data_IF_950543230061
#
_entry.id   IF_950543230061
#
_cell.length_a   1.000
_cell.length_b   1.000
_cell.length_c   1.000
_cell.angle_alpha   90.00
_cell.angle_beta   90.00
_cell.angle_gamma   90.00
#
_symmetry.space_group_name_H-M   'P 1'
#
loop_
_entity.id
_entity.type
_entity.pdbx_description
1 polymer ?
#
# COMPACT_ATOMS: atom_id res chain seq x y z
N UNK A 1 -11.37 42.09 11.08
CA UNK A 1 -9.97 41.31 11.55
C UNK A 1 -10.62 39.98 10.16
N UNK A 2 -9.43 40.29 9.51
CA UNK A 2 -9.95 39.43 8.51
C UNK A 2 -9.60 38.24 8.83
N UNK A 3 -10.92 36.87 7.95
CA UNK A 3 -11.18 35.37 8.00
C UNK A 3 -10.17 35.26 6.81
N UNK A 4 -8.63 34.83 7.64
CA UNK A 4 -7.27 34.19 6.79
C UNK A 4 -7.66 32.87 6.95
N UNK A 5 -8.90 32.37 6.54
CA UNK A 5 -9.24 30.68 5.77
C UNK A 5 -7.40 30.56 5.35
N UNK A 6 -6.35 30.04 6.21
CA UNK A 6 -5.46 29.40 6.62
C UNK A 6 -5.57 27.92 5.50
N UNK A 7 -5.50 27.75 3.93
CA UNK A 7 -6.03 26.65 3.38
C UNK A 7 -4.81 25.58 4.32
N UNK A 8 -5.04 24.77 5.04
CA UNK A 8 -4.14 23.82 5.78
C UNK A 8 -3.69 23.32 4.41
N UNK A 9 -2.72 23.90 4.31
CA UNK A 9 -1.69 23.33 3.04
C UNK A 9 -1.73 21.70 3.17
N UNK A 10 -1.65 20.93 2.34
CA UNK A 10 -1.64 19.57 2.39
C UNK A 10 -0.62 18.83 2.42
N UNK A 11 -0.20 17.86 3.19
CA UNK A 11 1.10 17.49 3.43
C UNK A 11 1.09 16.31 2.68
N UNK A 12 2.47 16.63 1.74
CA UNK A 12 3.09 15.38 0.45
C UNK A 12 4.24 15.09 0.36
N UNK A 13 4.56 14.55 -0.30
CA UNK A 13 5.99 14.01 -0.19
C UNK A 13 7.38 15.18 -0.41
N UNK A 14 6.79 16.25 -1.16
CA UNK A 14 7.47 17.10 -1.15
C UNK A 14 8.33 17.74 0.26
N UNK A 15 8.03 17.51 1.31
CA UNK A 15 7.97 17.20 2.82
C UNK A 15 9.19 16.17 2.97
N UNK A 16 10.27 16.34 3.02
CA UNK A 16 11.43 15.60 3.79
C UNK A 16 10.77 14.88 5.41
N UNK A 17 9.95 15.31 6.11
CA UNK A 17 9.62 15.13 7.35
C UNK A 17 8.60 14.04 6.68
N UNK A 18 7.45 14.46 5.68
CA UNK A 18 6.61 13.42 5.38
C UNK A 18 7.37 12.15 4.95
N UNK A 19 8.26 11.98 3.77
CA UNK A 19 9.10 11.22 3.68
C UNK A 19 9.71 10.54 4.84
N UNK A 20 9.98 10.95 5.42
CA UNK A 20 10.72 10.20 6.80
C UNK A 20 9.84 9.50 7.83
N UNK A 21 8.35 9.78 7.81
CA UNK A 21 7.23 8.92 8.72
C UNK A 21 6.64 8.22 7.74
N UNK A 22 6.97 8.20 6.61
CA UNK A 22 6.54 6.97 5.48
C UNK A 22 7.46 6.16 5.77
N UNK A 23 8.29 6.05 5.15
CA UNK A 23 9.41 5.25 5.33
C UNK A 23 10.02 4.35 6.99
N UNK A 24 9.69 5.48 7.60
CA UNK A 24 9.60 4.68 9.54
C UNK A 24 8.49 3.73 9.35
N UNK A 25 7.23 4.04 9.47
CA UNK A 25 5.79 2.86 9.56
C UNK A 25 6.78 2.04 8.49
N UNK A 26 6.95 1.93 7.67
CA UNK A 26 7.34 0.66 6.54
C UNK A 26 8.36 -0.08 7.01
N UNK A 27 9.57 0.69 7.57
CA UNK A 27 10.65 -0.26 8.46
C UNK A 27 9.85 -1.07 9.67
N UNK A 28 8.92 -0.30 10.64
CA UNK A 28 8.40 -1.03 11.71
C UNK A 28 6.73 -2.02 10.92
N UNK A 29 6.67 -1.83 10.10
CA UNK A 29 6.03 -3.00 9.37
C UNK A 29 6.61 -4.05 8.37
N UNK A 30 7.68 -3.75 7.74
CA UNK A 30 8.57 -4.82 7.17
C UNK A 30 8.49 -5.69 8.01
N UNK A 31 9.49 -5.04 9.55
CA UNK A 31 9.80 -6.68 10.54
C UNK A 31 9.15 -6.63 11.53
N UNK A 32 7.64 -6.17 11.16
CA UNK A 32 6.42 -6.82 11.66
C UNK A 32 6.17 -8.18 10.83
N UNK A 33 6.01 -8.47 9.96
CA UNK A 33 6.31 -9.35 8.65
C UNK A 33 7.47 -10.38 8.93
N UNK A 34 8.39 -10.14 8.91
CA UNK A 34 9.47 -11.02 9.68
C UNK A 34 9.49 -11.64 10.85
N UNK A 35 8.73 -10.98 11.88
CA UNK A 35 8.51 -11.28 13.28
C UNK A 35 7.31 -12.59 13.20
N UNK A 36 6.39 -12.30 12.17
CA UNK A 36 5.39 -12.89 11.88
C UNK A 36 5.62 -14.22 11.68
N UNK A 37 6.14 -13.89 10.34
CA UNK A 37 6.71 -15.42 9.04
C UNK A 37 7.64 -16.13 10.69
N UNK A 38 8.74 -15.88 11.35
CA UNK A 38 9.82 -16.32 12.33
C UNK A 38 8.78 -17.44 13.27
N UNK A 39 7.77 -16.91 13.19
CA UNK A 39 6.52 -17.65 14.47
C UNK A 39 5.68 -18.54 13.55
N UNK A 40 5.37 -18.29 12.56
CA UNK A 40 4.55 -19.10 11.47
C UNK A 40 5.39 -20.41 11.36
N UNK A 41 4.11 -21.96 11.97
CA UNK A 41 4.78 -22.93 11.99
C UNK A 41 3.43 -23.99 12.52
N UNK A 42 3.41 -25.30 11.84
CA UNK A 42 2.08 -25.69 12.37
C UNK A 42 1.97 -26.08 13.77
N UNK A 43 0.89 -26.13 14.03
CA UNK A 43 0.12 -25.57 15.18
C UNK A 43 -0.18 -24.48 15.77
N UNK A 44 0.63 -23.15 14.90
CA UNK A 44 0.42 -22.08 15.71
C UNK A 44 -0.92 -21.53 15.80
N UNK A 45 -1.64 -21.12 16.62
CA UNK A 45 -2.67 -19.92 16.86
C UNK A 45 -2.19 -19.11 15.87
N UNK A 46 -3.37 -19.02 15.00
CA UNK A 46 -3.74 -17.73 13.88
C UNK A 46 -3.90 -16.74 14.97
N UNK A 47 -4.38 -16.64 16.43
CA UNK A 47 -4.81 -15.16 17.27
C UNK A 47 -3.28 -15.08 17.62
N UNK A 48 -3.01 -15.66 17.90
CA UNK A 48 -1.31 -15.28 18.66
C UNK A 48 -0.84 -14.27 17.84
N UNK A 49 -0.51 -14.92 16.39
CA UNK A 49 -0.02 -14.35 15.85
C UNK A 49 -0.38 -12.79 15.33
N UNK A 50 -1.08 -13.01 15.35
CA UNK A 50 -2.20 -11.72 14.87
C UNK A 50 -2.14 -10.92 16.03
N UNK A 51 -2.17 -10.89 17.53
CA UNK A 51 -1.73 -10.67 18.57
C UNK A 51 -0.46 -9.55 18.48
N UNK A 52 0.24 -10.50 18.51
CA UNK A 52 2.00 -10.55 18.36
C UNK A 52 2.42 -9.07 17.55
N UNK A 53 1.84 -9.24 16.55
CA UNK A 53 2.09 -8.46 15.54
C UNK A 53 1.68 -6.98 15.51
N UNK A 54 0.40 -6.99 16.13
CA UNK A 54 -0.21 -5.91 16.85
C UNK A 54 0.39 -4.81 18.02
N UNK A 55 0.75 -5.67 18.59
CA UNK A 55 1.42 -5.67 19.66
C UNK A 55 2.98 -4.82 19.48
N UNK A 56 3.83 -5.54 18.87
CA UNK A 56 5.16 -5.33 18.28
C UNK A 56 4.85 -4.25 17.24
N UNK A 57 4.08 -3.68 16.60
CA UNK A 57 3.55 -2.38 15.83
C UNK A 57 3.62 -1.32 16.94
N UNK A 58 2.37 -1.71 17.47
CA UNK A 58 2.36 -0.63 19.24
C UNK A 58 3.47 -0.26 19.95
N UNK A 59 4.10 -1.26 20.18
CA UNK A 59 5.52 -0.65 20.96
C UNK A 59 6.49 -0.25 20.10
N UNK A 60 6.92 -0.49 18.94
CA UNK A 60 8.00 -0.07 17.97
C UNK A 60 7.28 1.86 18.17
N UNK A 61 6.11 1.90 17.49
CA UNK A 61 5.44 3.35 17.18
C UNK A 61 5.64 4.16 18.71
N UNK A 62 5.14 3.46 19.44
CA UNK A 62 5.37 3.82 21.44
C UNK A 62 6.56 4.96 21.77
N UNK A 63 8.05 3.98 20.92
CA UNK A 63 9.42 4.28 21.01
C UNK A 63 9.93 5.86 20.26
N UNK A 64 9.20 5.82 18.86
CA UNK A 64 9.39 6.87 18.52
C UNK A 64 8.34 8.28 19.22
N UNK A 65 9.25 9.85 18.68
CA UNK A 65 8.18 10.77 19.03
C UNK A 65 8.17 10.82 20.05
N UNK A 66 8.27 10.67 21.56
CA UNK A 66 8.09 10.94 23.04
C UNK A 66 8.47 12.09 23.78
N UNK A 67 9.14 12.78 23.11
CA UNK A 67 9.88 14.00 23.41
C UNK A 67 9.29 15.15 22.88
N UNK A 68 8.22 15.35 21.74
CA UNK A 68 7.79 16.29 21.11
C UNK A 68 6.77 17.18 21.43
N UNK A 69 6.44 18.38 21.17
CA UNK A 69 5.53 19.15 22.08
C UNK A 69 4.14 19.10 21.74
N UNK A 70 3.91 18.80 20.43
CA UNK A 70 2.65 18.07 19.83
C UNK A 70 2.30 16.82 19.54
N UNK A 71 1.59 16.46 20.04
CA UNK A 71 1.01 14.57 20.23
C UNK A 71 1.10 14.32 19.09
N UNK A 72 1.30 13.01 18.49
CA UNK A 72 1.76 12.45 17.40
C UNK A 72 1.01 11.29 17.61
N UNK A 73 0.00 11.27 16.77
CA UNK A 73 -1.01 9.34 16.73
C UNK A 73 0.47 8.74 15.67
N UNK A 74 0.02 7.22 16.15
CA UNK A 74 1.06 6.45 15.54
C UNK A 74 0.51 5.31 16.63
N UNK A 75 0.41 3.59 15.49
CA UNK A 75 0.13 3.09 15.88
C UNK A 75 -0.28 1.48 14.31
N UNK A 76 -1.12 0.99 14.56
CA UNK A 76 -1.24 0.20 13.79
C UNK A 76 -2.77 0.82 13.15
N UNK A 77 -2.22 0.92 12.25
CA UNK A 77 -3.11 1.55 10.83
C UNK A 77 -4.11 0.38 9.98
N UNK A 78 -3.90 -1.04 9.69
CA UNK A 78 -4.54 -1.66 9.50
C UNK A 78 -4.22 -2.90 10.72
N UNK A 79 -5.48 -3.81 11.20
CA UNK A 79 -5.04 -4.75 11.81
C UNK A 79 -3.96 -5.76 11.42
N UNK A 80 -3.49 -6.92 12.13
CA UNK A 80 -3.03 -8.02 11.14
C UNK A 80 -3.82 -8.73 11.13
N UNK A 81 -3.84 -8.95 10.01
CA UNK A 81 -4.98 -10.34 9.39
C UNK A 81 -3.41 -11.44 8.70
N UNK A 82 -4.54 -12.78 8.73
CA UNK A 82 -3.76 -14.27 8.42
C UNK A 82 -4.66 -14.78 7.62
N UNK A 83 -4.77 -14.56 6.83
CA UNK A 83 -6.07 -15.67 6.01
C UNK A 83 -5.10 -16.64 5.05
N UNK A 84 -5.72 -17.91 4.89
CA UNK A 84 -4.69 -19.69 5.24
C UNK A 84 -5.92 -19.81 3.45
N UNK A 85 -5.36 -20.38 3.08
CA UNK A 85 -5.87 -21.01 1.60
C UNK A 85 -6.67 -20.49 0.59
N UNK A 86 -7.57 -20.88 0.60
CA UNK A 86 -9.20 -20.04 -0.25
C UNK A 86 -9.97 -19.15 0.58
N UNK A 87 -9.69 -18.73 1.70
CA UNK A 87 -9.78 -17.27 2.85
C UNK A 87 -8.77 -16.04 1.94
N UNK A 88 -9.49 -15.26 1.55
CA UNK A 88 -8.87 -14.09 0.94
C UNK A 88 -8.61 -13.43 1.70
N UNK A 89 -8.69 -12.74 2.31
CA UNK A 89 -8.22 -11.62 3.01
C UNK A 89 -9.02 -11.30 4.49
N UNK A 90 -8.79 -10.24 5.38
CA UNK A 90 -9.23 -9.99 6.55
C UNK A 90 -9.59 -10.71 7.80
N UNK A 91 -8.99 -12.26 7.50
CA UNK A 91 -8.81 -13.00 8.56
C UNK A 91 -8.15 -12.91 9.66
N UNK A 92 -8.67 -11.78 10.83
CA UNK A 92 -8.14 -11.76 11.95
C UNK A 92 -8.91 -11.72 13.35
N UNK A 93 -9.14 -13.16 13.74
CA UNK A 93 -9.83 -13.70 14.91
C UNK A 93 -10.13 -12.88 15.92
N UNK A 94 -11.01 -13.10 16.71
CA UNK A 94 -11.53 -13.18 17.94
C UNK A 94 -10.43 -14.11 19.22
N UNK A 95 -10.14 -13.62 20.47
CA UNK A 95 -9.43 -14.11 21.26
C UNK A 95 -9.76 -15.54 21.58
N UNK A 96 -11.26 -15.48 21.51
CA UNK A 96 -12.26 -17.09 21.52
C UNK A 96 -11.13 -18.24 20.61
N UNK A 97 -10.91 -17.60 19.17
CA UNK A 97 -11.14 -18.70 18.09
C UNK A 97 -9.58 -19.39 18.49
N UNK A 98 -9.75 -20.21 18.37
CA UNK A 98 -8.37 -21.87 17.92
C UNK A 98 -8.01 -22.18 16.89
N UNK A 99 -8.47 -21.78 15.82
CA UNK A 99 -7.60 -22.38 14.48
C UNK A 99 -6.18 -21.92 14.87
N UNK A 100 -5.68 -23.18 13.67
CA UNK A 100 -4.19 -22.99 13.83
C UNK A 100 -4.05 -23.88 12.47
N UNK A 101 -2.20 -22.90 12.28
CA UNK A 101 -1.33 -23.06 11.02
C UNK A 101 -1.48 -24.89 10.80
N UNK A 102 -1.50 -25.42 9.63
CA UNK A 102 -1.11 -26.72 9.57
C UNK A 102 -0.25 -26.69 8.19
N UNK A 103 0.29 -27.77 8.26
CA UNK A 103 2.19 -27.79 7.46
C UNK A 103 1.37 -28.31 5.73
N UNK A 104 2.07 -26.71 5.17
CA UNK A 104 1.74 -26.86 4.07
C UNK A 104 0.71 -25.86 3.15
N UNK A 105 0.09 -24.78 4.47
CA UNK A 105 -0.73 -24.08 4.39
C UNK A 105 -0.26 -22.88 3.76
N UNK A 106 -1.11 -21.78 2.90
CA UNK A 106 -0.68 -20.86 2.33
C UNK A 106 -0.89 -19.93 2.51
N UNK A 107 -0.15 -19.27 3.98
CA UNK A 107 -0.60 -18.01 4.35
C UNK A 107 -0.82 -16.77 3.65
N UNK A 108 -1.43 -15.82 3.64
CA UNK A 108 -1.70 -14.32 3.32
C UNK A 108 -1.60 -13.58 4.82
N UNK A 109 -0.26 -12.63 4.90
CA UNK A 109 -0.48 -11.68 6.05
C UNK A 109 -0.19 -10.53 5.66
N UNK A 110 -1.47 -10.05 6.43
CA UNK A 110 -1.47 -8.18 5.59
C UNK A 110 -1.69 -7.29 7.14
N UNK A 111 -1.03 -6.19 6.85
CA UNK A 111 -0.78 -5.35 7.98
C UNK A 111 -0.35 -3.70 7.75
N UNK A 112 -0.85 -3.16 8.86
CA UNK A 112 -0.31 -1.50 8.71
C UNK A 112 -0.02 -0.79 9.46
N UNK A 113 0.65 0.34 10.18
CA UNK A 113 1.40 0.73 10.31
C UNK A 113 1.21 2.66 10.25
N UNK A 114 1.00 3.06 10.80
CA UNK A 114 0.93 5.09 10.90
C UNK A 114 2.11 5.31 12.01
N UNK A 115 2.53 6.39 11.46
CA UNK A 115 2.71 7.71 11.96
C UNK A 115 2.68 8.84 11.81
N UNK A 116 1.94 9.53 12.56
CA UNK A 116 1.31 10.93 12.62
C UNK A 116 0.14 10.86 11.08
N UNK A 117 -0.34 9.66 10.86
CA UNK A 117 -1.05 9.45 10.15
C UNK A 117 -0.73 9.19 8.79
N UNK A 118 0.48 9.07 8.80
CA UNK A 118 1.09 8.57 7.11
C UNK A 118 1.65 7.26 7.19
N UNK A 119 0.41 6.45 6.54
CA UNK A 119 0.26 5.01 6.56
C UNK A 119 1.13 4.53 5.69
N UNK A 120 1.91 2.91 6.21
CA UNK A 120 2.35 2.47 5.55
C UNK A 120 1.75 0.50 5.38
N UNK A 121 1.32 0.26 4.74
CA UNK A 121 1.10 -1.25 4.55
C UNK A 121 1.28 -2.04 3.63
N UNK A 122 1.68 -3.49 4.01
CA UNK A 122 2.06 -4.79 3.36
C UNK A 122 1.27 -5.59 3.69
N UNK A 123 0.80 -6.65 2.16
CA UNK A 123 0.88 -7.95 2.22
C UNK A 123 1.54 -8.92 1.26
N UNK A 124 1.84 -9.93 2.48
CA UNK A 124 2.87 -11.21 1.34
C UNK A 124 2.16 -12.34 1.84
N UNK A 125 2.44 -13.53 0.90
CA UNK A 125 1.99 -14.41 0.69
C UNK A 125 2.84 -15.70 1.10
N UNK A 126 3.09 -16.49 2.08
CA UNK A 126 4.27 -17.26 2.11
C UNK A 126 3.07 -18.94 2.03
N UNK A 127 3.94 -19.93 2.04
CA UNK A 127 3.78 -21.24 2.45
C UNK A 127 4.62 -21.93 3.07
N UNK A 128 3.92 -22.64 4.14
CA UNK A 128 4.56 -23.36 5.26
C UNK A 128 5.60 -24.80 5.05
N UNK A 129 6.18 -24.42 4.32
CA UNK A 129 6.90 -25.51 3.64
C UNK A 129 8.66 -25.17 3.68
N UNK A 130 9.11 -26.14 4.13
CA UNK A 130 10.72 -26.35 3.40
C UNK A 130 10.93 -26.21 1.81
N UNK A 131 11.68 -25.64 1.18
CA UNK A 131 12.51 -25.60 -0.11
C UNK A 131 11.52 -24.85 -1.29
N UNK A 132 11.87 -25.09 -2.28
CA UNK A 132 10.76 -24.39 -3.17
C UNK A 132 8.92 -24.82 -3.37
N UNK A 133 8.40 -23.65 -3.43
CA UNK A 133 6.97 -24.11 -3.92
C UNK A 133 6.65 -24.51 -5.26
N UNK A 134 5.53 -25.65 -5.47
CA UNK A 134 5.75 -26.35 -6.59
C UNK A 134 4.12 -26.17 -7.18
N UNK A 135 3.72 -26.33 -8.56
CA UNK A 135 2.30 -26.56 -9.30
C UNK A 135 1.90 -25.29 -8.60
N UNK A 136 -0.01 -25.41 -8.83
CA UNK A 136 -0.98 -24.39 -8.65
C UNK A 136 -0.79 -23.31 -7.63
N UNK A 137 -0.38 -23.65 -6.27
CA UNK A 137 0.59 -22.57 -5.13
C UNK A 137 1.68 -21.45 -5.85
N UNK A 138 2.69 -22.05 -6.67
CA UNK A 138 3.64 -21.80 -7.19
C UNK A 138 3.01 -20.67 -8.39
N UNK A 139 2.54 -21.14 -9.14
CA UNK A 139 1.84 -20.33 -10.28
C UNK A 139 1.04 -19.01 -9.85
N UNK A 140 0.27 -19.32 -8.86
CA UNK A 140 -0.81 -18.17 -8.34
C UNK A 140 0.56 -17.08 -7.57
N UNK A 141 1.31 -17.38 -6.95
CA UNK A 141 2.20 -16.75 -6.52
C UNK A 141 3.26 -15.82 -7.05
N UNK A 142 3.48 -16.84 -7.88
CA UNK A 142 3.94 -16.20 -9.48
C UNK A 142 3.53 -15.23 -9.86
N UNK A 143 2.22 -15.50 -10.12
CA UNK A 143 1.24 -14.43 -10.75
C UNK A 143 1.13 -13.26 -10.12
N UNK A 144 1.12 -13.78 -9.08
CA UNK A 144 0.97 -12.15 -7.69
C UNK A 144 1.93 -11.34 -8.02
N UNK A 145 3.27 -11.73 -7.59
CA UNK A 145 4.30 -10.80 -7.81
C UNK A 145 4.70 -10.47 -8.81
N UNK A 146 4.42 -11.19 -9.79
CA UNK A 146 4.55 -10.64 -11.59
C UNK A 146 3.37 -9.73 -11.92
N UNK A 147 2.66 -9.71 -11.13
CA UNK A 147 1.73 -8.44 -11.37
C UNK A 147 1.83 -7.22 -9.97
N UNK A 148 2.22 -7.29 -9.05
CA UNK A 148 3.06 -6.45 -8.09
C UNK A 148 4.27 -5.69 -9.25
N UNK A 149 5.28 -6.20 -9.33
CA UNK A 149 6.23 -5.89 -10.41
C UNK A 149 5.66 -5.01 -11.54
N UNK A 150 4.65 -5.33 -12.20
CA UNK A 150 4.00 -4.49 -13.41
C UNK A 150 3.35 -3.48 -12.88
N UNK A 151 2.32 -3.94 -11.64
CA UNK A 151 1.49 -2.68 -10.93
C UNK A 151 2.95 -1.52 -10.79
N UNK A 152 4.10 -1.79 -10.31
CA UNK A 152 4.77 -0.76 -9.34
C UNK A 152 5.58 -0.17 -10.80
N UNK A 153 6.01 -0.45 -11.60
CA UNK A 153 6.17 -0.10 -12.91
C UNK A 153 5.59 0.87 -14.15
N UNK A 154 4.24 0.55 -13.44
CA UNK A 154 2.69 1.75 -14.51
C UNK A 154 2.56 2.70 -13.21
N UNK A 155 2.65 2.61 -12.04
CA UNK A 155 1.86 3.09 -11.30
C UNK A 155 2.96 4.62 -10.95
N UNK A 156 2.68 5.40 -12.09
CA UNK A 156 3.93 6.22 -12.20
C UNK A 156 3.53 7.67 -12.67
N UNK A 157 3.81 8.94 -12.64
CA UNK A 157 2.96 10.22 -12.95
C UNK A 157 2.91 9.91 -14.67
N UNK A 158 1.92 10.50 -14.93
CA UNK A 158 1.52 10.37 -16.62
C UNK A 158 0.76 8.83 -16.72
N UNK A 159 0.58 8.29 -15.92
CA UNK A 159 -0.26 6.86 -16.40
C UNK A 159 -1.40 7.05 -15.99
N UNK A 160 -2.01 6.37 -16.14
CA UNK A 160 -3.67 6.11 -16.15
C UNK A 160 -3.67 4.81 -14.97
N UNK A 161 -5.14 4.95 -13.88
CA UNK A 161 -5.30 4.08 -13.24
C UNK A 161 -5.87 2.73 -14.28
N UNK A 162 -6.21 2.96 -15.44
CA UNK A 162 -6.93 1.95 -16.22
C UNK A 162 -5.69 0.99 -16.82
N UNK A 163 -4.77 1.34 -16.71
CA UNK A 163 -3.28 1.03 -17.68
C UNK A 163 -3.03 -0.42 -16.31
N UNK A 164 -3.28 0.30 -15.27
CA UNK A 164 -2.49 -0.63 -14.35
C UNK A 164 -3.51 -2.10 -14.19
N UNK A 165 -4.99 -1.82 -14.18
CA UNK A 165 -5.50 -2.57 -14.17
C UNK A 165 -5.58 -3.66 -15.39
N UNK A 166 -5.96 -2.78 -16.38
CA UNK A 166 -5.71 -4.10 -17.72
C UNK A 166 -4.36 -4.81 -17.62
N UNK A 167 -3.41 -4.17 -16.94
CA UNK A 167 -2.10 -5.19 -16.91
C UNK A 167 -1.34 -6.14 -16.52
N UNK A 168 -2.73 -6.11 -14.83
CA UNK A 168 -2.59 -7.12 -13.79
C UNK A 168 -3.38 -8.07 -14.79
N UNK A 169 -4.35 -8.03 -15.44
CA UNK A 169 -5.26 -9.00 -15.69
C UNK A 169 -4.93 -9.61 -16.95
N UNK A 170 -4.10 -9.42 -17.85
CA UNK A 170 -2.85 -10.15 -18.16
C UNK A 170 -2.26 -11.01 -18.02
N UNK A 171 -1.26 -10.22 -17.08
CA UNK A 171 -0.38 -11.16 -15.80
C UNK A 171 -0.73 -12.22 -14.94
N UNK A 172 -2.01 -11.77 -14.97
CA UNK A 172 -2.61 -13.12 -13.97
C UNK A 172 -3.38 -14.07 -15.00
N UNK A 173 -3.48 -14.38 -16.01
CA UNK A 173 -3.88 -14.83 -17.08
C UNK A 173 -2.62 -15.94 -17.64
N UNK A 174 -1.57 -15.43 -17.99
CA UNK A 174 -0.25 -15.56 -18.30
C UNK A 174 -0.08 -16.95 -17.37
N UNK A 175 -0.54 -16.61 -16.09
CA UNK A 175 -0.28 -18.53 -15.25
C UNK A 175 -1.56 -18.87 -14.95
N UNK A 176 -2.42 -19.11 -16.32
CA UNK A 176 -4.01 -19.71 -15.65
C UNK A 176 -4.39 -18.96 -14.29
N UNK A 177 -3.90 -18.13 -14.11
CA UNK A 177 -5.29 -17.51 -12.84
C UNK A 177 -5.85 -16.29 -12.73
N UNK A 178 -6.45 -15.97 -12.02
CA UNK A 178 -7.33 -14.78 -12.08
C UNK A 178 -7.39 -13.50 -11.18
N UNK A 179 -7.49 -12.21 -11.49
CA UNK A 179 -7.62 -11.26 -10.49
C UNK A 179 -8.88 -11.28 -9.29
N UNK A 180 -8.43 -11.28 -8.20
CA UNK A 180 -9.76 -11.31 -7.70
C UNK A 180 -10.63 -10.02 -7.55
N UNK A 181 -11.94 -9.98 -7.74
CA UNK A 181 -13.15 -8.90 -8.15
C UNK A 181 -13.35 -8.16 -6.80
N UNK A 182 -13.47 -6.87 -6.65
CA UNK A 182 -13.75 -6.20 -5.58
C UNK A 182 -12.26 -5.42 -4.98
N UNK A 183 -11.27 -5.72 -5.40
CA UNK A 183 -10.15 -5.73 -4.58
C UNK A 183 -9.90 -4.02 -5.21
N UNK A 184 -9.53 -3.25 -4.78
CA UNK A 184 -9.21 -1.81 -4.83
C UNK A 184 -7.84 -1.05 -4.22
N UNK A 185 -6.90 -0.34 -5.06
CA UNK A 185 -5.60 -0.21 -4.58
C UNK A 185 -5.86 1.66 -4.73
N UNK A 186 -5.78 1.90 -3.25
CA UNK A 186 -6.11 3.65 -2.87
C UNK A 186 -4.76 4.16 -3.08
N UNK A 187 -4.78 5.66 -3.44
CA UNK A 187 -4.48 6.74 -2.86
C UNK A 187 -4.33 6.52 -1.66
N UNK A 188 -3.23 7.05 -0.65
CA UNK A 188 -3.45 7.49 0.53
C UNK A 188 -2.70 8.60 0.95
N UNK A 189 -3.40 9.42 2.12
CA UNK A 189 -3.16 10.48 2.79
C UNK A 189 -3.07 10.43 3.72
N UNK A 190 -2.77 12.37 4.33
CA UNK A 190 -2.76 12.00 6.14
C UNK A 190 -3.71 11.30 6.67
N UNK A 191 -3.91 10.42 7.68
CA UNK A 191 -4.89 10.17 8.29
C UNK A 191 -6.45 9.70 6.88
N UNK A 192 -5.76 8.98 5.78
CA UNK A 192 -6.90 8.39 5.20
C UNK A 192 -6.05 7.50 4.52
N UNK A 193 -6.68 6.11 4.35
CA UNK A 193 -6.05 5.02 4.06
C UNK A 193 -6.74 4.48 2.69
N UNK A 194 -7.90 5.36 2.35
CA UNK A 194 -8.55 4.70 1.15
C UNK A 194 -9.10 6.16 0.32
N UNK A 195 -8.01 6.96 -0.22
CA UNK A 195 -8.04 7.83 -1.08
C UNK A 195 -9.42 7.94 -2.20
N UNK A 196 -9.51 8.93 -2.62
CA UNK A 196 -10.68 9.16 -3.89
C UNK A 196 -10.07 8.37 -5.33
N UNK A 197 -8.50 8.52 -5.50
CA UNK A 197 -8.07 7.61 -6.97
C UNK A 197 -7.66 6.12 -6.73
N UNK A 198 -8.46 5.58 -7.07
CA UNK A 198 -8.43 4.69 -7.10
C UNK A 198 -7.68 3.46 -8.34
N UNK A 199 -7.43 2.24 -8.19
CA UNK A 199 -7.17 1.70 -9.35
C UNK A 199 -7.81 0.40 -8.96
N UNK A 200 -8.75 0.24 -10.16
CA UNK A 200 -9.65 -1.18 -9.59
C UNK A 200 -9.33 -2.52 -10.32
N UNK A 201 -9.14 -3.65 -9.45
CA UNK A 201 -7.95 -4.74 -9.38
C UNK A 201 -9.03 -5.51 -11.25
N UNK A 202 -10.18 -5.49 -11.06
CA UNK A 202 -11.24 -5.92 -11.92
C UNK A 202 -12.16 -4.79 -12.30
N UNK A 203 -12.41 -4.81 -14.05
CA UNK A 203 -13.13 -3.69 -14.19
C UNK A 203 -14.81 -4.31 -14.33
N UNK A 204 -15.70 -4.76 -13.86
CA UNK A 204 -16.97 -4.60 -13.81
C UNK A 204 -18.00 -3.83 -14.08
N UNK A 205 -19.45 -4.40 -14.50
CA UNK A 205 -20.27 -3.14 -14.79
C UNK A 205 -20.74 -2.68 -13.92
N UNK A 206 -20.75 -2.82 -12.28
CA UNK A 206 -21.45 -2.94 -11.04
C UNK A 206 -20.08 -2.15 -10.76
N UNK A 207 -18.94 -2.28 -10.68
CA UNK A 207 -17.78 -1.84 -10.21
C UNK A 207 -17.16 -0.29 -11.26
N UNK A 208 -17.27 0.54 -11.04
CA UNK A 208 -16.63 1.73 -11.81
C UNK A 208 -15.99 2.36 -10.95
N UNK A 209 -14.89 2.67 -10.84
CA UNK A 209 -14.44 4.00 -10.83
C UNK A 209 -13.73 5.03 -11.78
N UNK A 210 -13.58 6.23 -11.46
CA UNK A 210 -13.08 7.03 -12.14
C UNK A 210 -11.78 7.15 -12.65
N UNK A 211 -11.54 7.21 -13.84
CA UNK A 211 -10.23 7.68 -14.59
C UNK A 211 -9.41 8.82 -14.34
N UNK A 212 -8.59 7.94 -13.68
CA UNK A 212 -7.26 9.19 -12.75
C UNK A 212 -5.83 9.06 -13.34
N UNK A 213 -5.27 9.91 -13.26
CA UNK A 213 -3.93 9.66 -13.90
C UNK A 213 -2.97 10.03 -12.38
N UNK A 214 -2.37 9.17 -12.33
CA UNK A 214 -1.05 9.40 -10.96
C UNK A 214 -0.21 10.67 -11.36
N UNK A 215 -0.46 11.42 -10.58
CA UNK A 215 0.93 12.25 -10.12
C UNK A 215 1.73 12.71 -9.26
N UNK A 216 2.85 13.50 -9.13
CA UNK A 216 3.95 13.52 -8.52
C UNK A 216 3.68 13.85 -6.96
N UNK A 217 3.96 13.43 -6.10
CA UNK A 217 4.14 13.49 -4.63
C UNK A 217 3.22 12.57 -4.50
N UNK A 218 2.01 11.97 -4.66
CA UNK A 218 1.24 11.09 -4.29
C UNK A 218 1.67 9.38 -3.99
N UNK A 219 0.78 9.15 -2.82
CA UNK A 219 1.18 7.95 -2.16
C UNK A 219 0.08 6.72 -2.44
N UNK A 220 0.59 5.58 -2.43
CA UNK A 220 -0.87 4.59 -3.29
C UNK A 220 -0.20 3.09 -2.57
N UNK A 221 -1.37 2.49 -1.58
CA UNK A 221 -1.29 1.10 -1.23
C UNK A 221 -1.40 0.21 -2.49
N UNK A 222 -0.62 -0.59 -3.30
CA UNK A 222 -0.90 -1.49 -4.41
C UNK A 222 -1.51 -2.60 -3.67
N UNK A 223 -2.79 -3.38 -4.42
CA UNK A 223 -2.97 -4.33 -3.53
C UNK A 223 -3.30 -5.43 -4.63
N UNK A 224 -2.54 -6.68 -4.54
CA UNK A 224 -2.84 -7.23 -5.30
C UNK A 224 -3.28 -8.80 -4.84
N UNK A 225 -4.26 -9.26 -5.40
CA UNK A 225 -4.88 -10.59 -4.69
C UNK A 225 -5.18 -11.33 -6.56
N UNK A 226 -4.52 -12.50 -6.20
CA UNK A 226 -4.51 -13.48 -7.66
C UNK A 226 -5.29 -14.69 -6.74
N UNK A 227 -6.12 -15.34 -7.92
CA UNK A 227 -6.50 -16.59 -7.51
C UNK A 227 -6.19 -17.75 -8.24
N UNK A 228 -6.54 -18.94 -8.25
CA UNK A 228 -6.54 -20.55 -9.28
C UNK A 228 -7.86 -20.87 -9.55
N UNK A 229 -8.83 -20.08 -8.38
CA UNK A 229 -10.38 -20.41 -9.02
C UNK A 229 -11.10 -19.61 -9.80
N UNK A 230 -12.32 -19.32 -9.62
CA UNK A 230 -13.41 -18.06 -10.04
C UNK A 230 -12.46 -16.32 -10.51
N UNK A 231 -11.94 -15.90 -9.70
CA UNK A 231 -11.65 -14.49 -9.08
C UNK A 231 -12.76 -13.86 -8.12
N UNK A 232 -14.03 -14.82 -7.77
CA UNK A 232 -14.82 -14.33 -7.57
C UNK A 232 -15.65 -14.54 -5.85
N UNK A 233 -14.66 -14.08 -4.58
CA UNK A 233 -14.90 -14.60 -3.52
C UNK A 233 -15.98 -14.36 -3.00
N UNK A 234 -16.60 -14.92 -1.59
CA UNK A 234 -17.91 -15.07 -1.28
C UNK A 234 -17.90 -14.48 0.06
N UNK A 235 -18.99 -13.79 0.99
CA UNK A 235 -18.78 -14.12 2.28
C UNK A 235 -19.56 -14.91 2.95
N UNK A 236 -19.00 -16.29 3.75
CA UNK A 236 -19.67 -17.05 4.23
C UNK A 236 -20.37 -17.07 5.57
N UNK A 237 -19.54 -16.28 6.17
CA UNK A 237 -19.99 -16.07 7.74
C UNK A 237 -19.89 -14.39 8.14
N UNK A 238 -20.59 -13.94 7.99
CA UNK A 238 -20.81 -11.87 9.01
C UNK A 238 -20.45 -11.85 9.91
N UNK A 239 -20.08 -13.56 11.08
CA UNK A 239 -19.49 -13.38 12.16
C UNK A 239 -17.91 -13.63 12.24
N UNK A 240 -17.42 -13.97 10.93
CA UNK A 240 -16.02 -14.06 10.86
C UNK A 240 -15.51 -12.60 11.00
N UNK A 241 -16.05 -10.93 10.24
CA UNK A 241 -16.05 -10.03 10.19
C UNK A 241 -16.12 -9.62 11.33
N UNK A 242 -14.59 -9.14 11.99
CA UNK A 242 -14.22 -8.42 12.73
C UNK A 242 -13.43 -7.27 12.30
N UNK A 243 -13.03 -7.19 11.50
CA UNK A 243 -11.96 -5.74 11.34
C UNK A 243 -13.55 -4.38 10.42
N UNK A 244 -13.24 -3.29 11.50
CA UNK A 244 -14.27 -2.57 10.84
C UNK A 244 -13.36 -0.58 10.80
N UNK A 245 -14.35 0.16 10.15
CA UNK A 245 -12.99 1.38 10.09
C UNK A 245 -14.04 2.27 10.43
N UNK A 246 -14.24 3.62 10.87
CA UNK A 246 -15.17 4.55 11.29
C UNK A 246 -15.45 5.47 10.01
N UNK A 247 -16.70 5.58 9.66
CA UNK A 247 -17.32 6.49 8.81
C UNK A 247 -17.10 8.07 9.83
N UNK A 248 -16.41 8.81 9.47
CA UNK A 248 -16.10 10.20 10.02
C UNK A 248 -16.92 11.15 9.45
N UNK A 249 -17.69 11.24 7.94
CA UNK A 249 -18.56 11.78 7.83
C UNK A 249 -20.07 11.79 7.92
N UNK A 250 -20.52 10.32 8.36
CA UNK A 250 -21.78 9.31 9.07
C UNK A 250 -22.49 9.70 10.61
N UNK A 251 -22.89 10.67 10.72
CA UNK A 251 -23.24 10.73 12.34
C UNK A 251 -25.12 10.39 12.07
N UNK A 252 -24.86 9.48 13.62
CA UNK A 252 -26.61 8.73 13.88
C UNK A 252 -26.26 8.28 15.33
N UNK A 253 -27.87 8.93 15.88
CA UNK A 253 -28.01 8.48 16.82
C UNK A 253 -28.24 7.46 17.92
N UNK A 254 -27.41 6.63 18.29
CA UNK A 254 -27.30 5.41 18.39
C UNK A 254 -28.31 5.10 19.89
N UNK A 255 -29.30 4.24 19.76
CA UNK A 255 -30.40 3.93 20.49
C UNK A 255 -29.92 2.84 21.40
N UNK A 256 -29.28 2.08 21.37
CA UNK A 256 -28.70 1.36 22.55
C UNK A 256 -27.44 1.84 23.43
N UNK A 257 -27.66 1.30 24.94
CA UNK A 257 -26.39 1.90 25.42
C UNK A 257 -25.03 1.14 24.79
N UNK A 258 -25.41 -0.48 24.40
CA UNK A 258 -24.11 -0.92 24.28
C UNK A 258 -23.41 -0.76 23.22
N UNK A 259 -24.26 -0.16 22.10
CA UNK A 259 -23.73 0.82 20.81
C UNK A 259 -23.18 1.89 21.10
N UNK A 260 -23.94 3.07 22.09
CA UNK A 260 -23.36 4.23 22.46
C UNK A 260 -21.98 4.12 23.21
N UNK A 261 -21.57 2.95 23.95
CA UNK A 261 -20.74 2.58 24.99
C UNK A 261 -19.17 2.06 23.71
N UNK A 262 -19.62 1.25 23.15
CA UNK A 262 -19.00 1.02 21.78
C UNK A 262 -18.07 2.05 20.97
N UNK A 263 -19.05 2.66 20.62
CA UNK A 263 -18.80 3.64 19.63
C UNK A 263 -17.85 4.72 20.16
N UNK A 264 -18.24 5.23 21.65
CA UNK A 264 -17.07 6.19 22.24
C UNK A 264 -16.31 5.39 22.38
N UNK A 265 -15.35 3.92 22.96
CA UNK A 265 -14.47 3.46 22.90
C UNK A 265 -13.72 3.66 21.74
N UNK A 266 -14.62 2.74 20.54
CA UNK A 266 -14.05 3.26 19.04
C UNK A 266 -13.32 4.89 18.93
N UNK A 267 -14.11 5.49 19.11
CA UNK A 267 -13.76 6.95 18.91
C UNK A 267 -13.04 7.42 19.42
N UNK A 268 -12.51 6.67 21.21
CA UNK A 268 -11.44 7.56 21.62
C UNK A 268 -10.25 6.41 21.19
N UNK A 269 -10.13 5.48 21.00
CA UNK A 269 -8.77 4.22 20.50
C UNK A 269 -8.43 4.32 19.42
N UNK A 270 -9.72 4.14 18.31
CA UNK A 270 -9.65 3.94 17.06
C UNK A 270 -10.21 5.59 15.58
N UNK A 271 -10.04 6.73 16.11
CA UNK A 271 -10.27 7.72 15.51
C UNK A 271 -11.11 7.41 14.07
N UNK A 272 -9.61 7.13 12.90
CA UNK A 272 -9.95 7.08 11.66
C UNK A 272 -9.43 5.48 11.43
N UNK A 273 -8.44 5.10 11.64
CA UNK A 273 -8.04 3.68 11.10
C UNK A 273 -8.94 2.91 11.56
N UNK A 274 -8.78 1.77 10.59
CA UNK A 274 -9.41 0.43 10.80
C UNK A 274 -8.51 -0.35 11.90
N UNK A 275 -9.62 -1.06 12.47
CA UNK A 275 -9.19 -1.74 14.01
C UNK A 275 -10.00 -2.91 13.61
N UNK A 276 -10.01 -3.85 14.74
CA UNK A 276 -10.31 -5.37 14.86
C UNK A 276 -11.51 -5.19 16.33
N UNK A 277 -12.24 -5.67 16.02
CA UNK A 277 -13.10 -6.28 17.40
C UNK A 277 -12.41 -6.84 18.14
N UNK A 278 -11.51 -8.02 18.20
CA UNK A 278 -10.31 -8.46 19.44
C UNK A 278 -10.12 -7.13 20.27
N UNK A 279 -10.05 -6.17 19.72
CA UNK A 279 -9.37 -4.81 20.85
C UNK A 279 -10.49 -4.45 21.44
N UNK A 280 -11.52 -4.20 21.41
CA UNK A 280 -13.02 -3.87 22.44
C UNK A 280 -13.60 -4.83 23.30
N UNK A 281 -13.86 -4.07 24.32
CA UNK A 281 -14.64 -4.89 25.42
C UNK A 281 -15.74 -6.01 24.46
N UNK A 282 -15.12 -7.16 24.67
CA UNK A 282 -15.67 -8.45 24.29
C UNK A 282 -17.38 -8.53 25.26
N UNK A 283 -17.99 -8.28 25.54
CA UNK A 283 -19.35 -8.73 26.27
C UNK A 283 -20.21 -7.19 25.41
N UNK A 284 -19.91 -6.57 25.02
CA UNK A 284 -20.55 -5.19 24.70
C UNK A 284 -20.56 -5.01 23.13
N UNK A 285 -19.48 -5.91 22.55
CA UNK A 285 -18.85 -5.47 21.05
C UNK A 285 -20.11 -6.19 20.16
N UNK A 286 -20.34 -7.17 20.06
CA UNK A 286 -21.16 -7.78 19.49
C UNK A 286 -22.17 -6.80 19.14
N UNK A 287 -22.89 -6.75 20.23
CA UNK A 287 -24.39 -6.11 20.26
C UNK A 287 -23.98 -4.74 19.67
N UNK A 288 -23.29 -4.18 19.92
CA UNK A 288 -22.78 -2.55 19.69
C UNK A 288 -22.43 -2.55 18.40
N UNK A 289 -21.51 -3.11 17.47
CA UNK A 289 -20.93 -3.40 16.38
C UNK A 289 -22.38 -3.17 15.33
N UNK A 290 -23.39 -4.51 15.74
CA UNK A 290 -24.17 -4.04 15.25
C UNK A 290 -25.60 -3.14 14.29
N UNK A 291 -25.29 -2.44 15.77
CA UNK A 291 -26.80 -0.75 15.23
C UNK A 291 -25.31 -0.05 14.92
N UNK A 292 -24.06 -0.04 14.97
CA UNK A 292 -23.22 0.65 14.12
C UNK A 292 -23.12 0.38 12.75
N UNK A 293 -22.84 -0.80 12.42
CA UNK A 293 -22.56 -0.88 11.12
C UNK A 293 -24.33 -0.56 10.17
N UNK A 294 -25.03 -1.11 10.92
CA UNK A 294 -26.07 -0.92 9.80
C UNK A 294 -27.20 0.44 10.21
N UNK A 295 -26.04 1.22 10.72
CA UNK A 295 -26.44 2.60 10.17
C UNK A 295 -25.39 3.56 9.93
N UNK A 296 -24.47 2.69 9.08
CA UNK A 296 -23.18 3.35 8.38
C UNK A 296 -22.24 4.03 9.09
N UNK A 297 -22.47 3.85 10.61
CA UNK A 297 -21.40 4.66 11.26
C UNK A 297 -20.00 3.48 11.36
N UNK A 298 -19.76 2.54 10.77
CA UNK A 298 -18.61 1.45 10.56
C UNK A 298 -18.82 1.03 9.09
N UNK A 299 -17.83 1.02 8.94
CA UNK A 299 -17.12 0.33 7.20
C UNK A 299 -16.62 -1.31 7.87
N UNK A 300 -17.74 -2.17 7.26
CA UNK A 300 -17.29 -3.67 7.48
C UNK A 300 -15.80 -3.75 6.67
N UNK A 301 -14.84 -4.80 6.84
CA UNK A 301 -13.97 -5.14 6.36
C UNK A 301 -14.44 -6.75 6.34
N UNK A 302 -15.28 -7.22 5.32
CA UNK A 302 -15.29 -8.73 5.59
C UNK A 302 -14.61 -9.41 5.38
N UNK A 303 -14.39 -10.79 5.72
CA UNK A 303 -13.71 -12.17 5.52
C UNK A 303 -14.72 -12.78 4.02
N UNK A 304 -13.63 -12.80 2.93
CA UNK A 304 -14.59 -13.29 1.38
C UNK A 304 -13.64 -14.43 1.57
N UNK A 305 -14.03 -15.59 0.31
CA UNK A 305 -13.82 -16.77 0.60
C UNK A 305 -13.62 -17.63 -0.94
N UNK A 306 -12.29 -17.85 -1.24
CA UNK A 306 -12.72 -19.11 -2.60
C UNK A 306 -13.42 -20.49 -2.50
N UNK A 307 -13.39 -21.01 -3.30
CA UNK A 307 -14.18 -22.21 -3.70
C UNK A 307 -12.82 -23.26 -2.66
N UNK A 308 -13.35 -24.32 -1.85
CA UNK A 308 -12.33 -25.18 -1.05
C UNK A 308 -11.70 -25.69 -1.88
N UNK A 309 -10.10 -25.74 -2.06
CA UNK A 309 -9.49 -26.74 -3.05
C UNK A 309 -8.73 -25.20 -4.14
N UNK A 310 -8.87 -23.77 -3.62
CA UNK A 310 -8.48 -23.12 -4.42
C UNK A 310 -7.77 -22.36 -3.62
N UNK A 311 -6.24 -21.95 -4.21
CA UNK A 311 -5.09 -21.17 -3.92
C UNK A 311 -5.36 -19.40 -4.00
N UNK A 312 -5.25 -18.69 -3.19
CA UNK A 312 -5.45 -17.53 -3.48
C UNK A 312 -4.07 -17.12 -2.61
N UNK A 313 -3.31 -15.69 -3.47
CA UNK A 313 -2.26 -15.30 -3.17
C UNK A 313 -2.44 -13.40 -3.09
N UNK A 314 -1.83 -12.94 -2.04
CA UNK A 314 -2.46 -11.66 -2.10
C UNK A 314 -0.86 -11.02 -1.57
N UNK A 315 -0.23 -9.73 -2.58
CA UNK A 315 0.83 -8.85 -2.47
C UNK A 315 0.48 -7.66 -2.50
N UNK A 316 0.67 -6.78 -1.60
CA UNK A 316 0.28 -5.58 -1.16
C UNK A 316 1.38 -4.12 -0.87
N UNK A 317 1.67 -3.22 -1.19
CA UNK A 317 2.54 -2.91 -1.05
C UNK A 317 2.64 -1.03 -0.74
N UNK A 318 3.10 -0.33 -0.29
CA UNK A 318 3.12 1.18 -0.57
C UNK A 318 4.04 1.67 -1.11
N UNK A 319 3.90 2.51 -2.22
CA UNK A 319 4.49 3.07 -3.63
C UNK A 319 4.53 4.54 -3.00
N UNK A 320 5.78 5.42 -2.95
CA UNK A 320 5.71 6.77 -3.27
C UNK A 320 5.97 7.43 -4.54
N UNK A 321 5.43 8.13 -4.95
CA UNK A 321 5.11 8.60 -6.26
C UNK A 321 6.80 10.09 -6.14
N UNK A 322 7.76 9.61 -6.23
CA UNK A 322 8.84 10.64 -6.05
C UNK A 322 9.08 11.48 -7.56
N UNK A 323 9.60 12.65 -7.69
CA UNK A 323 9.85 13.39 -8.84
C UNK A 323 10.92 12.34 -9.72
N UNK A 324 11.45 11.65 -8.69
CA UNK A 324 12.67 10.75 -10.09
C UNK A 324 11.69 9.43 -9.35
N UNK A 325 10.86 9.24 -9.61
CA UNK A 325 10.51 7.77 -9.89
C UNK A 325 9.44 7.39 -8.73
N UNK A 326 9.00 5.87 -8.70
CA UNK A 326 8.25 5.07 -7.83
C UNK A 326 9.42 4.44 -7.09
N UNK A 327 9.10 4.70 -5.42
CA UNK A 327 9.63 4.38 -4.32
C UNK A 327 9.06 3.93 -3.44
N UNK A 328 9.08 2.13 -3.85
CA UNK A 328 8.45 0.84 -3.11
C UNK A 328 9.01 1.06 -1.69
N UNK A 329 8.54 1.14 -0.91
CA UNK A 329 8.52 1.32 0.99
C UNK A 329 8.62 -0.04 1.93
N UNK A 330 7.67 -0.91 1.07
CA UNK A 330 7.02 -1.77 1.76
C UNK A 330 7.50 -2.85 0.89
N UNK A 331 7.81 -4.05 1.26
CA UNK A 331 8.33 -5.23 0.52
C UNK A 331 9.10 -6.28 1.47
N UNK A 332 8.48 -7.97 0.83
CA UNK A 332 9.35 -8.87 2.25
C UNK A 332 9.77 -9.96 1.01
N UNK A 333 11.12 -10.63 1.07
CA UNK A 333 11.41 -11.63 0.77
C UNK A 333 10.86 -12.66 0.10
N UNK A 334 10.95 -13.33 -1.44
CA UNK A 334 10.05 -13.97 -1.78
C UNK A 334 10.39 -15.76 -1.39
N UNK A 335 9.72 -16.56 -1.17
CA UNK A 335 10.41 -18.00 -1.52
C UNK A 335 10.40 -18.06 -2.90
N UNK A 336 11.25 -19.18 -2.67
CA UNK A 336 12.38 -19.82 -4.65
C UNK A 336 10.40 -20.46 -5.20
N UNK A 337 10.24 -20.43 -6.22
CA UNK A 337 8.97 -20.67 -6.91
C UNK A 337 9.29 -21.89 -8.17
N UNK A 338 9.26 -22.80 -8.13
CA UNK A 338 9.14 -23.50 -9.26
C UNK A 338 7.83 -23.77 -10.04
N UNK A 339 7.45 -22.57 -10.71
CA UNK A 339 6.47 -22.32 -11.51
C UNK A 339 6.00 -23.58 -13.10
N UNK A 340 5.28 -23.70 -12.98
CA UNK A 340 3.98 -24.91 -14.03
C UNK A 340 4.40 -23.95 -15.80
N UNK A 341 4.44 -22.61 -15.47
CA UNK A 341 3.87 -21.17 -16.40
C UNK A 341 5.30 -20.37 -15.98
N UNK A 342 5.86 -19.65 -17.11
CA UNK A 342 6.10 -19.22 -18.21
C UNK A 342 5.84 -17.46 -18.62
N UNK A 343 6.36 -16.49 -18.42
CA UNK A 343 5.69 -15.38 -18.99
C UNK A 343 6.58 -14.75 -20.39
N UNK A 344 7.39 -16.42 -20.61
CA UNK A 344 8.44 -15.84 -21.78
C UNK A 344 8.07 -15.60 -23.22
N UNK A 345 6.88 -16.54 -23.69
CA UNK A 345 6.35 -15.61 -24.87
C UNK A 345 5.24 -14.42 -24.31
N UNK A 346 5.47 -13.57 -23.42
CA UNK A 346 4.85 -12.76 -23.55
C UNK A 346 5.42 -11.33 -23.78
N UNK A 347 5.52 -10.64 -24.70
CA UNK A 347 6.60 -9.93 -25.11
C UNK A 347 6.03 -8.43 -24.51
N UNK A 348 4.29 -8.07 -23.98
CA UNK A 348 3.98 -6.98 -23.26
C UNK A 348 4.21 -7.17 -22.05
N UNK A 349 3.95 -8.56 -20.76
CA UNK A 349 4.46 -8.61 -20.27
C UNK A 349 5.69 -7.99 -20.21
N UNK A 350 6.83 -8.44 -20.61
CA UNK A 350 8.56 -8.55 -20.72
C UNK A 350 8.62 -7.10 -20.60
N UNK A 351 8.02 -5.98 -21.94
CA UNK A 351 8.22 -4.58 -22.25
C UNK A 351 7.71 -3.95 -20.67
N UNK A 352 7.01 -4.37 -19.83
CA UNK A 352 6.35 -3.54 -18.63
C UNK A 352 7.56 -3.79 -17.97
N UNK A 353 7.66 -4.92 -17.57
CA UNK A 353 8.87 -5.20 -16.50
C UNK A 353 10.40 -5.01 -16.89
N UNK A 354 10.42 -4.30 -18.19
CA UNK A 354 12.08 -3.56 -18.51
C UNK A 354 11.75 -2.01 -17.77
N UNK A 355 10.09 -1.52 -18.30
CA UNK A 355 10.45 -0.39 -17.89
C UNK A 355 11.39 -0.21 -16.22
N UNK A 356 11.78 1.47 -16.21
CA UNK A 356 12.66 1.82 -14.76
C UNK A 356 11.29 2.12 -13.97
N UNK A 357 11.59 1.76 -12.81
CA UNK A 357 10.96 2.06 -11.23
C UNK A 357 11.62 3.75 -10.88
N UNK A 358 12.43 3.88 -11.56
CA UNK A 358 13.40 5.21 -11.03
C UNK A 358 14.02 5.80 -12.25
N UNK A 359 13.81 6.88 -12.34
CA UNK A 359 14.13 7.96 -13.78
C UNK A 359 16.01 7.96 -13.75
N UNK A 360 16.55 7.20 -14.46
CA UNK A 360 17.80 7.50 -14.10
C UNK A 360 18.65 8.92 -14.40
N UNK A 361 19.02 9.42 -13.17
CA UNK A 361 19.59 11.14 -12.85
C UNK A 361 19.92 11.32 -14.66
N UNK A 362 19.47 12.65 -15.39
CA UNK A 362 20.29 13.17 -16.08
C UNK A 362 21.67 13.62 -15.36
N UNK A 363 22.75 12.74 -15.86
CA UNK A 363 23.97 13.46 -15.37
C UNK A 363 24.55 15.07 -15.45
N UNK A 364 24.47 15.19 -14.09
CA UNK A 364 24.73 17.06 -13.88
C UNK A 364 25.37 17.46 -15.40
N UNK A 365 25.39 17.79 -16.79
CA UNK A 365 26.32 18.27 -17.50
C UNK A 365 26.82 19.72 -16.96
N UNK A 366 28.25 19.46 -16.42
CA UNK A 366 29.29 20.06 -16.52
C UNK A 366 29.20 21.62 -17.00
N UNK A 367 28.27 22.39 -15.93
CA UNK A 367 28.07 23.69 -15.84
C UNK A 367 29.52 24.50 -16.58
N UNK A 368 29.83 24.53 -17.65
CA UNK A 368 30.92 25.26 -17.84
C UNK A 368 30.77 26.72 -17.45
N UNK A 369 31.36 26.66 -16.14
CA UNK A 369 32.12 28.26 -16.03
C UNK A 369 32.12 29.41 -16.79
N UNK A 370 31.00 29.82 -16.69
CA UNK A 370 31.09 31.56 -17.87
C UNK A 370 32.33 32.16 -16.94
N UNK A 371 33.64 32.05 -17.43
CA UNK A 371 34.29 33.51 -16.87
C UNK A 371 33.71 35.02 -17.08
N UNK A 372 33.78 35.57 -15.94
CA UNK A 372 33.15 36.85 -16.10
C UNK A 372 34.58 37.70 -16.97
N UNK A 373 34.22 38.23 -18.04
CA UNK A 373 35.26 39.29 -18.80
C UNK A 373 34.32 40.58 -17.97
N UNK A 374 35.80 40.81 -17.90
CA UNK A 374 35.35 42.60 -17.08
C UNK A 374 35.32 43.43 -18.62
N UNK A 375 34.29 44.28 -18.17
CA UNK A 375 34.07 45.05 -18.96
C UNK A 375 35.45 46.67 -19.11
N UNK A 376 36.05 46.68 -20.23
CA UNK A 376 37.16 48.15 -19.53
C UNK A 376 36.40 48.94 -20.99
N UNK A 377 36.24 49.77 -20.64
CA UNK A 377 35.87 51.27 -22.04
C UNK A 377 37.54 50.98 -22.75
N UNK A 378 37.66 51.30 -24.05
CA UNK A 378 38.38 51.90 -24.64
C UNK A 378 37.65 53.12 -25.40
N UNK A 379 38.49 54.10 -25.48
CA UNK A 379 38.07 55.48 -26.02
C UNK A 379 38.47 55.71 -27.73
N UNK A 380 36.99 56.08 -28.28
CA UNK A 380 37.38 56.93 -29.89
C UNK A 380 38.38 57.79 -29.77
N UNK A 381 39.52 57.60 -30.73
CA UNK A 381 40.07 58.35 -31.26
C UNK A 381 40.41 58.30 -32.48
N UNK A 382 40.37 58.70 -33.39
CA UNK A 382 40.26 58.86 -35.11
C UNK A 382 41.57 59.04 -35.46
N UNK A 383 42.23 58.30 -36.36
CA UNK A 383 43.63 58.47 -37.29
C UNK A 383 43.28 60.07 -38.00
N UNK A 384 44.01 60.64 -38.37
CA UNK A 384 44.51 61.54 -39.09
C UNK A 384 45.46 60.73 -40.60
N UNK A 385 45.16 61.61 -41.63
CA UNK A 385 45.68 61.29 -43.14
C UNK A 385 47.40 61.31 -42.89
N UNK A 386 47.86 61.08 -43.77
CA UNK A 386 47.57 60.54 -45.31
C UNK A 386 49.31 59.88 -45.68
N UNK A 387 49.18 59.16 -46.96
CA UNK A 387 50.33 59.46 -47.86
C UNK A 387 51.43 58.15 -47.72
N UNK A 388 51.75 57.27 -48.34
CA UNK A 388 52.80 57.02 -48.93
C UNK A 388 52.88 56.29 -50.07
N UNK A 389 53.17 56.59 -51.58
CA UNK A 389 53.33 55.89 -52.58
C UNK A 389 53.98 55.13 -52.64
N UNK A 390 54.41 54.20 -53.33
CA UNK A 390 55.47 53.08 -53.56
C UNK A 390 57.07 53.39 -53.99
N UNK A 391 57.95 52.35 -53.49
CA UNK A 391 59.15 52.37 -54.65
C UNK A 391 59.76 50.73 -53.83
N UNK A 392 60.31 50.34 -54.54
CA UNK A 392 61.26 49.51 -54.36
C UNK A 392 62.29 48.99 -53.96
N UNK A 393 62.64 48.17 -52.91
CA UNK A 393 63.94 47.60 -53.20
C UNK A 393 63.52 46.54 -51.17
#
# INVERSE_FOLDING_TARGET
>A
MSDDEREEKELDLTSPEVVTKYKSAAEIVNKAVQLVLSHCKPKARIVDLCEKADAFIREQTGNMYKNVKKKIERGVAFPTCISVNNTVCHYSPLSSDETVLEDGDMLKIDMGCHIDGFIAVVAHTHVLQDGPVTGRSADVIAAANTAAEVALRLVRPGRKNSDVTEAIQKVAAAYDCKIVEGVLSHQMKQFVIDGNKVVLSVSNPDSRVDEAEFEENEVYSIDIVTSTGEGKPKLLDEKQTTIYKRAVDKNYSLKMKASRFIFSEISQKFPIMPFTARDLEEKRARLGLVECVNHDLLQPYPVLHEKPGDFVAHIKFTVLLMPNGSDRITSHPLQDLNTTKTIDNEPEIKAWLALPTKTKKKGGGKKKKAKKGEKAEESKTEPIEEDANGTDS
#
